data_IF_460760740944
#
_entry.id   IF_460760740944
#
_cell.length_a   1.000
_cell.length_b   1.000
_cell.length_c   1.000
_cell.angle_alpha   90.00
_cell.angle_beta   90.00
_cell.angle_gamma   90.00
#
_symmetry.space_group_name_H-M   'P 1'
#
loop_
_entity.id
_entity.type
_entity.pdbx_description
1 polymer ?
#
# COMPACT_ATOMS: atom_id res chain seq x y z
N UNK A 1 2.32 3.70 12.32
CA UNK A 1 1.70 3.78 10.99
C UNK A 1 2.69 3.07 9.90
N UNK A 2 3.99 2.60 10.11
CA UNK A 2 4.71 2.25 9.13
C UNK A 2 4.35 0.23 9.52
N UNK A 3 4.35 0.11 10.95
CA UNK A 3 3.69 -1.18 10.90
C UNK A 3 2.44 -1.50 10.68
N UNK A 4 1.42 -0.55 11.04
CA UNK A 4 -0.11 -0.67 10.26
C UNK A 4 -0.15 -1.18 9.06
N UNK A 5 0.40 -0.61 7.99
CA UNK A 5 0.58 -0.90 7.05
C UNK A 5 0.96 -1.80 6.40
N UNK A 6 1.82 -2.34 7.22
CA UNK A 6 2.78 -4.03 6.61
C UNK A 6 1.51 -4.87 7.40
N UNK A 7 0.76 -4.56 8.27
CA UNK A 7 -0.30 -5.61 9.17
C UNK A 7 -1.04 -6.22 7.75
N UNK A 8 -1.80 -4.68 7.26
CA UNK A 8 -2.88 -4.79 6.38
C UNK A 8 -2.94 -5.38 5.49
N UNK A 9 -1.28 -5.07 4.67
CA UNK A 9 -0.76 -5.92 3.88
C UNK A 9 -0.74 -7.27 3.33
N UNK A 10 -0.06 -7.64 4.92
CA UNK A 10 -0.16 -9.34 5.00
C UNK A 10 -1.73 -9.76 4.93
N UNK A 11 -2.28 -9.08 5.86
CA UNK A 11 -3.78 -9.61 5.99
C UNK A 11 -4.53 -9.56 4.63
N UNK A 12 -4.52 -8.62 3.98
CA UNK A 12 -5.04 -8.86 2.24
C UNK A 12 -4.62 -10.04 1.84
N UNK A 13 -3.19 -10.09 2.12
CA UNK A 13 -2.92 -11.04 1.06
C UNK A 13 -3.26 -12.65 1.73
N UNK A 14 -3.56 -12.61 2.64
CA UNK A 14 -3.81 -13.58 3.58
C UNK A 14 -5.24 -14.09 2.89
N UNK A 15 -6.38 -13.05 3.07
CA UNK A 15 -7.84 -13.17 2.38
C UNK A 15 -7.58 -13.39 1.00
N UNK A 16 -6.68 -12.97 0.07
CA UNK A 16 -6.47 -13.75 -1.01
C UNK A 16 -6.46 -15.10 -1.32
N UNK A 17 -4.93 -15.65 -0.05
CA UNK A 17 -4.90 -16.50 0.04
C UNK A 17 -5.80 -17.65 0.32
N UNK A 18 -6.67 -17.26 1.03
CA UNK A 18 -7.83 -18.00 1.39
C UNK A 18 -8.68 -18.19 0.25
N UNK A 19 -8.93 -17.43 -0.16
CA UNK A 19 -10.22 -17.44 -1.59
C UNK A 19 -9.20 -18.37 -2.41
N UNK A 20 -8.08 -18.22 -2.87
CA UNK A 20 -7.11 -19.57 -3.54
C UNK A 20 -7.73 -20.98 -3.06
N UNK A 21 -7.18 -21.18 -1.86
CA UNK A 21 -8.06 -22.38 -1.03
C UNK A 21 -9.44 -22.94 -1.31
N UNK A 22 -10.77 -21.91 -0.99
CA UNK A 22 -11.47 -22.17 -0.98
C UNK A 22 -12.15 -22.34 -3.09
N UNK A 23 -11.07 -21.99 -3.79
CA UNK A 23 -10.82 -22.08 -5.07
C UNK A 23 -10.54 -23.65 -5.62
N UNK A 24 -9.08 -23.92 -5.25
CA UNK A 24 -8.83 -24.90 -5.64
C UNK A 24 -8.94 -26.13 -4.72
N UNK A 25 -9.41 -25.93 -3.58
CA UNK A 25 -9.73 -27.16 -2.51
C UNK A 25 -11.11 -27.54 -2.40
N UNK A 26 -11.53 -26.40 -2.09
CA UNK A 26 -12.95 -26.66 -1.43
C UNK A 26 -13.99 -26.32 -2.58
N UNK A 27 -13.72 -26.14 -3.73
CA UNK A 27 -14.52 -25.72 -5.06
C UNK A 27 -15.77 -25.30 -4.42
N UNK A 28 -15.90 -23.91 -3.60
CA UNK A 28 -16.78 -23.34 -3.28
C UNK A 28 -16.91 -21.68 -4.12
N UNK A 29 -17.47 -21.82 -4.95
CA UNK A 29 -17.77 -20.62 -5.54
C UNK A 29 -17.95 -19.76 -5.33
N UNK A 30 -19.15 -19.80 -4.16
CA UNK A 30 -19.35 -18.97 -3.52
C UNK A 30 -18.68 -18.30 -2.29
N UNK A 31 -17.47 -18.70 -1.30
CA UNK A 31 -16.78 -18.34 -0.67
C UNK A 31 -15.77 -17.57 -1.27
N UNK A 32 -15.12 -18.02 -2.15
CA UNK A 32 -13.87 -18.30 -3.23
C UNK A 32 -14.57 -16.70 -3.83
N UNK A 33 -15.75 -15.92 -4.45
CA UNK A 33 -15.67 -14.71 -4.64
C UNK A 33 -16.09 -13.87 -3.71
N UNK A 34 -16.54 -13.98 -2.79
CA UNK A 34 -16.38 -13.39 -1.35
C UNK A 34 -14.93 -12.78 -0.68
N UNK A 35 -14.13 -14.11 -0.86
CA UNK A 35 -12.51 -13.88 0.04
C UNK A 35 -12.06 -13.27 -1.51
N UNK A 36 -11.68 -13.60 -2.22
CA UNK A 36 -11.17 -12.52 -3.79
C UNK A 36 -12.03 -10.99 -3.58
N UNK A 37 -13.06 -11.07 -3.75
CA UNK A 37 -13.32 -9.51 -3.50
C UNK A 37 -13.67 -8.64 -2.49
N UNK A 38 -13.33 -9.49 -0.62
CA UNK A 38 -13.65 -8.80 0.12
C UNK A 38 -11.84 -8.68 0.53
N UNK A 39 -11.06 -9.54 -0.07
CA UNK A 39 -9.14 -9.25 -0.03
C UNK A 39 -8.54 -8.07 -0.71
N UNK A 40 -9.33 -7.73 -1.88
CA UNK A 40 -8.97 -7.03 -3.61
C UNK A 40 -9.60 -5.51 -2.72
N UNK A 41 -11.15 -5.30 -2.15
CA UNK A 41 -11.57 -3.96 -1.55
C UNK A 41 -10.63 -3.53 -0.54
N UNK A 42 -10.18 -5.02 0.59
CA UNK A 42 -9.64 -3.94 1.00
C UNK A 42 -8.38 -4.09 0.82
N UNK A 43 -7.36 -4.32 0.01
CA UNK A 43 -6.07 -4.17 -0.59
C UNK A 43 -6.54 -2.68 -1.09
N UNK A 44 -7.35 -2.29 -1.48
CA UNK A 44 -7.50 -1.07 -2.67
C UNK A 44 -7.53 0.28 -2.67
N UNK A 45 -8.73 -0.35 -1.52
CA UNK A 45 -9.18 1.01 -0.36
C UNK A 45 -9.18 1.21 0.91
N UNK A 46 -8.13 0.50 1.63
CA UNK A 46 -7.79 0.62 2.80
C UNK A 46 -6.22 0.59 2.91
N UNK A 47 -5.69 -0.70 2.18
CA UNK A 47 -4.08 -0.71 2.50
C UNK A 47 -3.34 0.32 1.43
N UNK A 48 -3.79 0.49 0.81
CA UNK A 48 -2.81 1.32 -0.79
C UNK A 48 -3.08 2.79 -0.02
N UNK A 49 -4.45 3.47 0.87
CA UNK A 49 -4.13 4.88 0.88
C UNK A 49 -4.09 4.83 2.45
N UNK A 50 -3.91 3.96 3.39
CA UNK A 50 -3.07 4.29 4.73
C UNK A 50 -1.37 4.19 4.53
N UNK A 51 -1.22 3.43 3.27
CA UNK A 51 0.69 3.33 2.95
C UNK A 51 0.63 4.78 2.43
N UNK A 52 0.10 5.30 1.96
CA UNK A 52 0.51 6.41 1.01
C UNK A 52 0.51 7.75 2.31
N UNK A 53 -0.36 7.56 3.02
CA UNK A 53 -0.65 8.31 4.28
C UNK A 53 1.00 8.27 4.97
N UNK A 54 1.01 7.16 5.46
CA UNK A 54 2.32 6.75 6.09
C UNK A 54 3.62 7.05 5.50
N UNK A 55 3.79 7.17 4.33
CA UNK A 55 4.24 7.19 3.71
C UNK A 55 5.01 8.77 3.67
N UNK A 56 3.61 9.38 3.07
CA UNK A 56 3.81 11.00 3.16
C UNK A 56 4.51 12.07 4.61
N UNK A 57 4.03 11.41 5.45
CA UNK A 57 4.16 11.54 6.87
C UNK A 57 5.82 11.89 7.29
N UNK A 58 6.53 10.59 6.39
CA UNK A 58 7.69 10.31 6.83
C UNK A 58 8.78 11.47 5.61
N UNK A 59 7.87 11.87 4.89
CA UNK A 59 9.16 12.68 3.88
C UNK A 59 8.44 14.18 4.32
N UNK A 60 9.42 15.28 4.97
CA UNK A 60 9.40 16.32 4.90
C UNK A 60 8.61 17.51 3.38
N UNK A 61 7.66 17.83 3.67
CA UNK A 61 7.33 18.66 1.98
C UNK A 61 8.72 19.81 1.64
N UNK A 62 9.20 20.12 2.77
CA UNK A 62 10.37 21.14 2.70
C UNK A 62 11.40 20.56 1.92
N UNK A 63 11.61 19.48 1.94
CA UNK A 63 12.58 18.87 0.48
C UNK A 63 12.01 18.67 -0.84
N UNK A 64 11.07 18.80 -0.92
CA UNK A 64 10.05 18.83 -2.40
C UNK A 64 10.04 20.67 -2.69
N UNK A 65 10.24 21.27 -1.86
CA UNK A 65 9.45 22.79 -1.90
C UNK A 65 11.21 23.40 -2.98
N UNK A 66 10.78 24.02 -4.22
CA UNK A 66 11.62 24.49 -5.17
C UNK A 66 12.37 25.70 -4.39
N UNK A 67 14.02 25.27 -3.84
CA UNK A 67 14.72 26.14 -3.34
C UNK A 67 15.79 26.59 -4.21
N UNK A 68 15.76 27.85 -4.73
CA UNK A 68 16.28 28.63 -5.86
C UNK A 68 17.60 28.86 -5.18
N UNK A 69 18.41 28.47 -4.04
CA UNK A 69 19.39 29.06 -3.78
C UNK A 69 20.36 27.49 -3.08
N UNK A 70 19.29 26.56 -3.46
CA UNK A 70 19.75 24.98 -3.47
C UNK A 70 20.55 25.01 -5.01
N UNK A 71 19.38 25.43 -5.37
CA UNK A 71 20.01 25.01 -7.19
C UNK A 71 21.27 25.94 -7.69
N UNK A 72 21.21 27.41 -7.03
CA UNK A 72 22.38 27.99 -7.29
C UNK A 72 23.56 27.24 -7.18
N UNK A 73 23.36 26.67 -5.55
CA UNK A 73 24.67 25.70 -4.93
C UNK A 73 25.06 24.73 -6.11
N UNK A 74 24.49 23.82 -6.15
CA UNK A 74 24.78 23.09 -7.23
C UNK A 74 25.30 23.05 -8.50
N UNK A 75 24.71 24.63 -8.93
CA UNK A 75 25.48 25.40 -10.34
C UNK A 75 26.62 25.86 -10.48
N UNK A 76 27.29 26.26 -9.29
CA UNK A 76 28.22 26.85 -8.78
C UNK A 76 29.36 25.73 -7.83
N UNK A 77 28.73 24.81 -8.36
CA UNK A 77 29.70 23.71 -7.76
C UNK A 77 30.05 22.72 -8.66
N UNK A 78 30.28 22.93 -10.26
CA UNK A 78 30.32 22.15 -11.58
C UNK A 78 31.36 23.17 -12.34
#
# INVERSE_FOLDING_TARGET
>A
MKILSHILLIFSILLILIGVYFDLIAQNQSLQDKFYGAGSLLFFFVTIPIFLISRRNSKSWEKYRWNPEEFKRQQDSK
#
